data_IF_730697121866
#
_entry.id   IF_730697121866
#
_cell.length_a   1.000
_cell.length_b   1.000
_cell.length_c   1.000
_cell.angle_alpha   90.00
_cell.angle_beta   90.00
_cell.angle_gamma   90.00
#
_symmetry.space_group_name_H-M   'P 1'
#
loop_
_entity.id
_entity.type
_entity.pdbx_description
1 polymer ?
#
# COMPACT_ATOMS: atom_id res chain seq x y z
N UNK A 1 23.59 36.26 16.07
CA UNK A 1 24.25 37.75 16.12
C UNK A 1 23.22 38.68 15.39
N UNK A 2 22.79 39.20 15.95
CA UNK A 2 21.75 40.50 15.51
C UNK A 2 22.64 41.79 15.28
N UNK A 3 22.15 42.13 14.09
CA UNK A 3 23.31 43.62 13.96
C UNK A 3 22.37 44.63 13.15
N UNK A 4 22.74 45.99 13.69
CA UNK A 4 21.77 47.44 13.06
C UNK A 4 23.02 48.36 12.74
N UNK A 5 22.60 48.72 11.50
CA UNK A 5 23.60 49.33 10.90
C UNK A 5 22.89 50.93 10.00
N UNK A 6 23.16 51.86 10.59
CA UNK A 6 22.68 53.16 10.03
C UNK A 6 23.39 54.39 9.00
N UNK A 7 23.15 54.45 7.96
CA UNK A 7 23.91 55.42 7.09
C UNK A 7 23.57 56.83 7.23
N UNK A 8 24.15 57.66 7.27
CA UNK A 8 24.27 58.78 7.68
C UNK A 8 24.21 59.87 5.87
N UNK A 9 23.97 59.26 4.92
CA UNK A 9 23.87 60.07 3.43
C UNK A 9 23.19 61.30 3.43
N UNK A 10 22.24 61.27 4.17
CA UNK A 10 21.79 62.77 4.60
C UNK A 10 21.80 63.57 5.27
N UNK A 11 22.57 63.23 6.52
CA UNK A 11 22.69 63.88 7.81
C UNK A 11 24.40 64.38 7.80
N UNK A 12 24.67 65.48 8.71
CA UNK A 12 26.31 65.30 9.24
C UNK A 12 26.58 64.75 10.11
N UNK A 13 25.54 63.42 10.87
CA UNK A 13 26.15 62.37 12.05
C UNK A 13 26.87 61.59 11.28
N UNK A 14 27.41 61.37 12.36
CA UNK A 14 28.27 59.82 11.81
C UNK A 14 27.64 58.28 11.52
N UNK A 15 27.69 57.51 10.74
CA UNK A 15 27.21 56.37 10.40
C UNK A 15 27.24 55.20 11.53
N UNK A 16 26.29 54.69 11.80
CA UNK A 16 26.56 53.61 12.91
C UNK A 16 26.20 52.85 12.70
N UNK A 17 26.96 51.68 13.33
CA UNK A 17 26.54 50.39 13.58
C UNK A 17 26.57 49.49 15.11
N UNK A 18 25.44 48.68 15.26
CA UNK A 18 25.93 48.60 16.75
C UNK A 18 25.28 46.25 16.06
N UNK A 19 25.75 46.01 17.37
CA UNK A 19 25.52 43.84 16.85
C UNK A 19 25.36 43.58 18.46
N UNK A 20 24.37 42.56 18.72
CA UNK A 20 24.33 42.08 20.03
C UNK A 20 24.18 40.34 19.50
N UNK A 21 25.11 40.06 20.47
CA UNK A 21 25.43 38.23 20.68
C UNK A 21 25.59 37.49 21.41
N UNK A 22 25.06 36.08 21.63
CA UNK A 22 24.95 35.39 22.62
C UNK A 22 25.92 34.18 22.22
N UNK A 23 26.64 33.91 23.10
CA UNK A 23 28.00 33.43 23.40
C UNK A 23 27.95 31.74 24.75
N UNK A 24 28.69 30.98 23.92
CA UNK A 24 28.35 29.60 25.07
C UNK A 24 30.09 29.34 25.16
N UNK A 25 30.28 28.71 26.38
CA UNK A 25 31.44 28.18 26.55
C UNK A 25 32.29 27.30 25.67
N UNK A 26 33.62 27.78 25.23
CA UNK A 26 34.29 26.93 24.16
C UNK A 26 34.54 25.25 24.45
N UNK A 27 34.55 24.71 25.89
CA UNK A 27 34.49 23.61 26.09
C UNK A 27 33.08 22.56 26.23
N UNK A 28 31.77 23.53 25.42
CA UNK A 28 30.63 22.69 25.75
C UNK A 28 30.35 22.77 24.14
N UNK A 29 30.23 21.22 23.26
CA UNK A 29 29.55 21.35 22.35
C UNK A 29 28.03 21.74 21.71
N UNK A 30 28.08 22.73 20.99
CA UNK A 30 27.21 23.39 20.60
C UNK A 30 25.78 22.03 20.20
N UNK A 31 24.57 21.96 20.76
CA UNK A 31 23.48 21.26 19.87
C UNK A 31 22.56 21.86 19.53
N UNK A 32 21.74 22.46 18.46
CA UNK A 32 20.56 22.98 18.30
C UNK A 32 19.34 22.69 18.72
N UNK A 33 18.94 23.42 19.53
CA UNK A 33 17.68 22.82 20.06
C UNK A 33 16.32 22.25 19.10
N UNK A 34 15.73 21.05 19.70
CA UNK A 34 14.67 21.16 18.95
C UNK A 34 13.63 22.21 18.56
N UNK A 35 13.41 22.91 18.19
CA UNK A 35 12.57 23.98 18.37
C UNK A 35 11.00 23.41 16.81
N UNK A 36 11.71 22.52 15.70
CA UNK A 36 10.64 22.48 14.90
C UNK A 36 10.07 20.98 15.40
N UNK A 37 8.31 21.09 15.42
CA UNK A 37 8.02 19.77 15.53
C UNK A 37 7.90 18.67 14.93
N UNK A 38 8.41 17.24 15.25
CA UNK A 38 8.64 16.35 14.17
C UNK A 38 7.49 16.13 13.55
N UNK A 39 7.32 16.00 11.66
CA UNK A 39 6.28 15.84 10.78
C UNK A 39 5.32 14.71 11.41
N UNK A 40 4.12 14.34 11.53
CA UNK A 40 3.30 13.53 11.71
C UNK A 40 2.32 13.67 10.66
N UNK A 41 1.52 12.21 10.82
CA UNK A 41 0.67 12.05 10.31
C UNK A 41 -0.53 11.51 10.96
N UNK A 42 -2.08 11.98 10.64
CA UNK A 42 -3.05 11.24 11.57
C UNK A 42 -3.63 10.69 10.62
N UNK A 43 -3.50 9.81 9.56
CA UNK A 43 -4.10 8.61 9.50
C UNK A 43 -3.56 7.89 8.18
N UNK A 44 -3.80 6.48 7.53
CA UNK A 44 -3.22 5.57 6.42
C UNK A 44 -3.48 6.47 5.13
N UNK A 45 -2.25 6.40 4.15
CA UNK A 45 -2.39 6.67 2.93
C UNK A 45 -2.62 5.01 2.04
N UNK A 46 -3.14 5.88 1.04
CA UNK A 46 -2.70 4.68 0.00
C UNK A 46 -1.52 4.85 -1.13
N UNK A 47 -0.91 3.60 -1.06
CA UNK A 47 0.35 3.48 -3.02
C UNK A 47 -0.15 2.67 -3.49
N UNK A 48 0.59 2.80 -4.42
CA UNK A 48 0.86 1.46 -5.35
C UNK A 48 1.96 0.80 -5.22
N UNK A 49 2.04 -0.39 -5.16
CA UNK A 49 2.89 -1.21 -5.76
C UNK A 49 3.58 -1.30 -6.72
N UNK A 50 5.02 -0.99 -6.03
CA UNK A 50 6.02 -0.81 -7.53
C UNK A 50 7.15 -2.15 -7.44
N UNK A 51 8.08 -1.97 -8.31
CA UNK A 51 8.96 -3.10 -8.62
C UNK A 51 10.07 -2.85 -9.96
N UNK A 52 10.80 -3.44 -10.60
CA UNK A 52 11.21 -3.50 -11.57
C UNK A 52 10.90 -3.79 -12.86
N UNK A 53 10.94 -3.06 -14.05
CA UNK A 53 10.41 -3.51 -15.16
C UNK A 53 10.08 -4.63 -15.67
N UNK A 54 9.14 -5.64 -16.20
CA UNK A 54 9.24 -6.79 -16.57
C UNK A 54 8.64 -7.89 -15.50
N UNK A 55 8.72 -6.91 -13.84
CA UNK A 55 8.32 -8.33 -13.03
C UNK A 55 7.37 -7.94 -12.91
N UNK A 56 6.29 -9.19 -12.13
CA UNK A 56 5.17 -8.89 -11.26
C UNK A 56 4.83 -8.61 -10.41
N UNK A 57 5.80 -9.32 -9.02
CA UNK A 57 6.20 -9.72 -7.74
C UNK A 57 7.55 -9.01 -7.48
N UNK A 58 7.46 -8.09 -6.60
CA UNK A 58 8.66 -7.63 -6.11
C UNK A 58 9.11 -7.86 -4.57
N UNK A 59 9.43 -8.61 -4.23
CA UNK A 59 9.45 -9.00 -2.70
C UNK A 59 10.66 -9.39 -2.34
N UNK A 60 11.48 -9.27 -0.64
CA UNK A 60 12.43 -10.02 -0.52
C UNK A 60 11.91 -10.78 0.33
N UNK A 61 13.28 -11.57 0.83
CA UNK A 61 13.33 -12.30 2.11
C UNK A 61 12.03 -12.33 3.31
N UNK A 62 11.83 -10.93 3.64
CA UNK A 62 10.82 -11.07 5.06
C UNK A 62 9.35 -10.28 4.55
N UNK A 63 9.43 -10.53 3.25
CA UNK A 63 7.86 -10.71 2.28
C UNK A 63 7.53 -9.07 2.42
N UNK A 64 8.48 -8.43 2.36
CA UNK A 64 8.61 -6.73 2.59
C UNK A 64 7.89 -6.26 0.61
N UNK A 65 7.38 -5.26 0.48
CA UNK A 65 6.99 -4.78 -0.78
C UNK A 65 7.67 -3.25 -1.19
N UNK A 66 7.70 -3.17 -1.98
CA UNK A 66 8.08 -1.52 -2.48
C UNK A 66 6.97 -0.87 -2.27
N UNK A 67 6.87 0.41 -2.29
CA UNK A 67 5.47 1.35 -2.73
C UNK A 67 5.64 2.77 -3.36
N UNK A 68 5.29 3.34 -4.18
CA UNK A 68 5.13 4.78 -4.42
C UNK A 68 3.88 5.49 -4.06
N UNK A 69 3.76 6.26 -3.13
CA UNK A 69 2.85 7.33 -2.54
C UNK A 69 2.62 8.32 -3.84
N UNK A 70 1.32 8.52 -3.60
CA UNK A 70 0.91 9.77 -5.14
C UNK A 70 1.13 10.78 -5.16
N UNK A 71 1.65 11.03 -4.34
CA UNK A 71 2.93 12.30 -3.98
C UNK A 71 4.39 12.50 -4.65
N UNK A 72 4.50 11.39 -4.33
CA UNK A 72 6.10 11.19 -4.90
C UNK A 72 6.23 11.71 -6.11
N UNK A 73 7.10 12.34 -6.60
CA UNK A 73 7.27 12.36 -7.97
C UNK A 73 8.50 12.09 -8.44
N UNK A 74 8.23 11.42 -10.08
CA UNK A 74 9.61 11.36 -11.01
C UNK A 74 8.67 9.60 -11.48
N UNK A 75 9.23 9.09 -12.13
CA UNK A 75 8.69 8.13 -13.42
C UNK A 75 10.19 7.23 -12.86
N UNK A 76 11.19 7.54 -12.48
CA UNK A 76 12.28 6.45 -12.16
C UNK A 76 12.25 5.70 -10.94
N UNK A 77 11.76 4.25 -11.14
CA UNK A 77 11.94 3.87 -10.11
C UNK A 77 13.43 2.82 -9.83
N UNK A 78 13.99 2.37 -9.41
CA UNK A 78 13.47 2.63 -7.57
C UNK A 78 13.86 4.28 -6.43
N UNK A 79 14.31 4.91 -7.17
CA UNK A 79 14.97 5.98 -6.71
C UNK A 79 13.82 6.46 -5.79
N UNK A 80 13.95 6.24 -4.42
CA UNK A 80 12.92 7.45 -3.40
C UNK A 80 11.83 6.36 -2.93
N UNK A 81 12.06 4.98 -3.07
CA UNK A 81 11.73 4.03 -2.82
C UNK A 81 11.93 2.99 -1.43
N UNK A 82 11.66 2.42 -0.40
CA UNK A 82 12.00 1.66 0.68
C UNK A 82 11.12 0.40 1.24
N UNK A 83 11.51 -0.61 1.35
CA UNK A 83 11.16 -1.92 1.80
C UNK A 83 9.77 -1.85 3.09
N UNK A 84 8.92 -1.93 2.48
CA UNK A 84 7.34 -1.89 3.81
C UNK A 84 7.30 -3.45 3.65
N UNK A 85 6.95 -3.79 5.01
CA UNK A 85 6.70 -4.71 5.72
C UNK A 85 5.00 -4.44 5.35
N UNK A 86 4.08 -6.22 4.74
CA UNK A 86 2.73 -6.36 4.89
C UNK A 86 1.78 -7.07 5.93
N UNK A 87 1.05 -6.94 6.81
CA UNK A 87 0.15 -6.99 7.64
C UNK A 87 -0.27 -8.40 6.94
N UNK A 88 -0.45 -9.69 7.56
CA UNK A 88 -0.71 -11.00 7.10
C UNK A 88 -1.76 -11.29 8.02
N UNK A 89 -3.10 -11.91 7.60
CA UNK A 89 -4.02 -12.12 8.91
C UNK A 89 -3.59 -12.89 9.88
N UNK A 90 -2.71 -13.90 9.41
CA UNK A 90 -1.68 -14.79 10.58
C UNK A 90 -0.14 -15.16 9.80
N UNK A 91 0.70 -14.95 10.88
CA UNK A 91 2.31 -15.09 10.94
C UNK A 91 2.75 -15.73 11.34
N UNK A 92 3.51 -16.96 11.75
CA UNK A 92 3.91 -17.40 12.14
C UNK A 92 5.64 -18.06 11.87
N UNK A 93 6.17 -18.55 12.60
CA UNK A 93 7.86 -19.20 12.34
C UNK A 93 7.50 -20.49 11.57
N UNK A 94 7.59 -19.69 9.82
CA UNK A 94 7.36 -20.74 8.76
C UNK A 94 5.76 -21.50 8.60
N UNK A 95 4.77 -20.65 9.23
CA UNK A 95 3.32 -21.03 8.75
C UNK A 95 2.37 -19.35 8.83
N UNK A 96 1.80 -19.72 8.38
CA UNK A 96 0.43 -18.61 8.64
C UNK A 96 -0.03 -18.47 6.87
N UNK A 97 -0.42 -17.18 6.47
CA UNK A 97 -0.94 -16.88 5.25
C UNK A 97 0.26 -16.34 4.61
N UNK A 98 0.50 -15.99 3.46
CA UNK A 98 1.32 -15.38 2.24
C UNK A 98 0.17 -14.82 1.17
N UNK A 99 0.03 -13.87 1.45
CA UNK A 99 -0.49 -13.03 0.01
C UNK A 99 0.10 -11.97 -0.60
N UNK A 100 1.27 -11.81 -1.41
CA UNK A 100 2.29 -10.92 -1.61
C UNK A 100 1.38 -10.03 -2.70
N UNK A 101 1.23 -8.52 -2.21
CA UNK A 101 0.76 -7.56 -3.21
C UNK A 101 1.79 -7.63 -4.36
N UNK A 102 1.47 -7.81 -5.88
CA UNK A 102 1.50 -7.16 -6.44
C UNK A 102 2.30 -5.96 -7.20
N UNK A 103 2.64 -5.69 -8.24
CA UNK A 103 3.03 -4.73 -9.01
C UNK A 103 1.90 -4.20 -9.68
N UNK A 104 1.63 -2.70 -9.18
CA UNK A 104 0.38 -2.19 -9.74
C UNK A 104 -0.65 -2.21 -8.31
N UNK A 105 -0.45 -3.21 -7.84
CA UNK A 105 -1.62 -3.23 -6.72
C UNK A 105 -1.73 -2.17 -5.94
N UNK A 106 -3.29 -1.84 -5.78
CA UNK A 106 -3.60 -0.59 -4.32
C UNK A 106 -3.22 -1.01 -2.98
N UNK A 107 -2.51 -0.47 -2.47
CA UNK A 107 -2.55 -0.74 -0.71
C UNK A 107 -2.25 0.31 0.24
N UNK A 108 -2.69 0.34 1.36
CA UNK A 108 -3.31 0.88 2.15
C UNK A 108 -2.26 1.04 3.46
N UNK A 109 -1.19 1.73 3.20
CA UNK A 109 -0.14 2.22 4.09
C UNK A 109 -0.16 2.99 5.60
N UNK A 110 -0.48 2.46 6.81
CA UNK A 110 -0.15 3.12 8.38
C UNK A 110 1.10 3.31 8.79
N UNK A 111 0.74 4.63 9.65
CA UNK A 111 2.24 4.91 10.09
C UNK A 111 2.20 4.88 11.53
N UNK A 112 3.07 3.54 11.84
CA UNK A 112 3.25 3.47 13.44
C UNK A 112 3.12 4.66 14.92
N UNK A 113 2.24 4.73 15.45
CA UNK A 113 1.94 5.57 16.04
C UNK A 113 1.97 7.58 15.55
N UNK A 114 1.79 7.42 14.51
CA UNK A 114 1.93 8.49 13.59
C UNK A 114 3.34 8.87 13.17
N UNK A 115 4.11 7.86 13.42
CA UNK A 115 5.23 8.33 12.72
C UNK A 115 5.47 8.14 11.13
N UNK A 116 6.01 9.17 10.09
CA UNK A 116 6.30 9.51 8.91
C UNK A 116 7.38 8.30 8.70
N UNK A 117 8.01 7.83 9.37
CA UNK A 117 8.90 7.11 8.97
C UNK A 117 9.03 5.78 9.57
N UNK A 118 7.91 5.35 9.81
CA UNK A 118 7.62 3.89 10.22
C UNK A 118 6.39 3.37 9.53
N UNK A 119 6.40 3.24 7.91
CA UNK A 119 5.01 3.06 7.38
C UNK A 119 5.02 1.60 7.61
N UNK A 120 3.82 1.09 7.57
CA UNK A 120 3.36 -0.64 7.54
C UNK A 120 2.12 -0.77 6.83
N UNK A 121 2.57 -1.01 5.55
CA UNK A 121 1.13 -1.98 4.56
C UNK A 121 0.16 -2.82 5.76
N UNK A 122 -1.23 -2.49 5.58
CA UNK A 122 -2.17 -2.93 6.32
C UNK A 122 -3.17 -3.50 5.70
N UNK A 123 -3.81 -3.41 4.63
CA UNK A 123 -4.46 -3.81 3.44
C UNK A 123 -3.56 -3.52 1.79
N UNK A 124 -4.78 -4.38 1.41
CA UNK A 124 -4.61 -4.37 -0.56
C UNK A 124 -6.56 -3.64 -0.49
N UNK A 125 -6.56 -2.94 -1.64
CA UNK A 125 -7.34 -2.39 -2.17
C UNK A 125 -7.72 -2.57 -3.55
N UNK A 126 -8.90 -2.90 -3.87
CA UNK A 126 -9.96 -2.86 -5.11
C UNK A 126 -10.22 -1.56 -5.62
N UNK A 127 -10.16 -1.28 -7.02
CA UNK A 127 -10.35 -0.05 -7.58
C UNK A 127 -10.44 0.17 -9.21
N UNK A 128 -10.55 0.77 -9.87
CA UNK A 128 -11.08 1.18 -10.93
C UNK A 128 -10.24 0.41 -12.12
N UNK A 129 -8.93 -0.03 -12.08
CA UNK A 129 -8.07 -0.93 -12.46
C UNK A 129 -7.91 -2.41 -12.35
N UNK A 130 -7.99 -2.65 -10.71
CA UNK A 130 -8.07 -3.72 -9.84
C UNK A 130 -9.10 -4.38 -9.60
N UNK A 131 -10.07 -4.60 -10.70
CA UNK A 131 -11.64 -4.96 -9.84
C UNK A 131 -11.49 -6.07 -9.22
N UNK A 132 -12.16 -6.12 -8.17
CA UNK A 132 -12.81 -7.51 -7.37
C UNK A 132 -12.99 -8.92 -8.23
N UNK A 133 -12.83 -9.97 -7.78
CA UNK A 133 -12.68 -11.41 -8.39
C UNK A 133 -13.60 -11.40 -9.17
N UNK A 134 -13.95 -12.10 -10.47
CA UNK A 134 -15.16 -12.40 -11.16
C UNK A 134 -15.51 -13.98 -10.46
N UNK A 135 -16.20 -14.39 -9.34
CA UNK A 135 -16.40 -15.70 -9.37
C UNK A 135 -17.53 -16.79 -10.37
N UNK A 136 -18.47 -15.48 -11.20
CA UNK A 136 -19.03 -16.59 -11.58
C UNK A 136 -18.60 -15.46 -13.43
N UNK A 137 -18.93 -16.29 -14.41
CA UNK A 137 -19.07 -15.83 -15.95
C UNK A 137 -20.03 -14.95 -15.59
N UNK A 138 -21.39 -14.91 -15.19
CA UNK A 138 -22.71 -13.56 -14.81
C UNK A 138 -21.73 -12.59 -14.73
N UNK A 139 -22.47 -10.91 -14.92
CA UNK A 139 -22.43 -9.93 -14.59
C UNK A 139 -21.42 -9.94 -12.76
N UNK A 140 -20.46 -9.40 -12.78
CA UNK A 140 -20.01 -9.43 -11.38
C UNK A 140 -20.29 -8.42 -10.19
N UNK A 141 -19.46 -7.75 -9.35
CA UNK A 141 -20.43 -7.07 -8.45
C UNK A 141 -21.04 -6.14 -9.32
N UNK A 142 -22.46 -6.03 -8.77
CA UNK A 142 -22.66 -6.13 -7.58
C UNK A 142 -23.92 -7.77 -7.38
N UNK A 143 -24.14 -8.10 -8.94
CA UNK A 143 -24.95 -9.47 -9.45
C UNK A 143 -24.53 -10.86 -8.64
N UNK A 144 -23.01 -10.67 -8.65
CA UNK A 144 -21.89 -12.15 -7.60
C UNK A 144 -22.05 -11.24 -5.83
N UNK A 145 -23.05 -11.18 -5.40
CA UNK A 145 -22.86 -10.71 -4.15
C UNK A 145 -23.08 -11.29 -3.29
N UNK A 146 -23.62 -12.37 -3.38
CA UNK A 146 -23.77 -13.54 -2.90
C UNK A 146 -22.74 -14.84 -2.94
N UNK A 147 -21.72 -14.49 -3.77
CA UNK A 147 -20.21 -14.99 -4.14
C UNK A 147 -19.47 -14.98 -3.35
N UNK A 148 -18.44 -15.75 -2.79
CA UNK A 148 -16.88 -15.31 -1.70
C UNK A 148 -16.02 -15.99 -1.78
N UNK A 149 -14.67 -15.78 -1.70
CA UNK A 149 -13.70 -16.56 -1.79
C UNK A 149 -12.70 -16.22 -2.08
N UNK A 150 -11.97 -16.93 -2.45
CA UNK A 150 -9.90 -16.30 -2.97
C UNK A 150 -10.15 -17.26 -4.47
N UNK A 151 -9.50 -16.42 -5.19
CA UNK A 151 -9.28 -16.44 -6.55
C UNK A 151 -7.80 -15.97 -6.82
N UNK A 152 -6.68 -16.71 -7.31
CA UNK A 152 -5.59 -16.43 -7.52
C UNK A 152 -5.18 -15.98 -8.76
N UNK A 153 -3.77 -15.87 -9.15
CA UNK A 153 -3.53 -15.56 -10.48
C UNK A 153 -2.68 -16.15 -11.33
N UNK A 154 -2.03 -17.02 -12.03
CA UNK A 154 -1.09 -17.40 -12.54
C UNK A 154 -0.02 -16.45 -12.88
N UNK A 155 1.46 -16.42 -12.44
CA UNK A 155 1.84 -15.66 -12.18
C UNK A 155 2.75 -15.70 -13.97
N UNK A 156 2.62 -14.77 -14.23
CA UNK A 156 3.04 -14.44 -15.82
C UNK A 156 2.21 -15.09 -16.95
N UNK A 157 1.36 -15.54 -16.41
CA UNK A 157 0.12 -16.23 -17.54
C UNK A 157 -1.75 -15.38 -17.05
N UNK A 158 -2.43 -16.96 -17.77
CA UNK A 158 -3.67 -16.44 -17.82
C UNK A 158 -4.49 -17.20 -16.64
N UNK A 159 -4.79 -18.19 -16.10
CA UNK A 159 -4.89 -19.10 -15.18
C UNK A 159 -5.16 -18.72 -14.14
N UNK A 160 -6.41 -19.33 -13.31
CA UNK A 160 -5.98 -19.44 -12.04
C UNK A 160 -6.47 -20.44 -11.19
N UNK A 161 -6.22 -20.15 -9.95
CA UNK A 161 -6.99 -21.54 -8.80
C UNK A 161 -7.96 -20.23 -8.21
N UNK A 162 -8.90 -21.31 -7.65
CA UNK A 162 -10.27 -20.78 -6.88
C UNK A 162 -10.88 -21.49 -5.84
N UNK A 163 -10.80 -20.99 -4.49
CA UNK A 163 -11.87 -21.30 -3.98
C UNK A 163 -13.07 -20.52 -3.38
N UNK A 164 -14.49 -20.77 -4.19
CA UNK A 164 -15.25 -20.61 -3.91
C UNK A 164 -16.36 -20.59 -3.00
N UNK A 165 -17.08 -20.06 -2.45
CA UNK A 165 -18.58 -20.33 -1.89
C UNK A 165 -19.67 -19.35 -2.15
N UNK A 166 -20.88 -20.40 -2.15
CA UNK A 166 -21.86 -19.48 -2.84
C UNK A 166 -23.19 -19.79 -1.84
N UNK A 167 -23.28 -18.77 -0.81
CA UNK A 167 -24.42 -18.32 -0.29
C UNK A 167 -25.89 -18.06 -0.45
N UNK A 168 -26.04 -18.18 -2.25
CA UNK A 168 -27.79 -18.40 -2.57
C UNK A 168 -28.26 -18.89 -2.61
N UNK A 169 -29.21 -18.10 -1.50
CA UNK A 169 -30.82 -19.17 -1.02
C UNK A 169 -31.07 -20.22 -1.89
N UNK A 170 -31.10 -21.56 -1.28
CA UNK A 170 -31.35 -23.02 -2.22
C UNK A 170 -30.27 -23.24 -2.57
N UNK A 171 -29.33 -22.83 -2.83
CA UNK A 171 -28.21 -23.16 -4.07
C UNK A 171 -26.70 -23.34 -3.35
N UNK A 172 -26.84 -23.17 -1.84
CA UNK A 172 -25.46 -23.33 -0.66
C UNK A 172 -24.27 -24.54 -1.83
N UNK A 173 -23.21 -24.02 -2.15
CA UNK A 173 -22.22 -24.95 -2.90
C UNK A 173 -20.78 -24.11 -2.29
N UNK A 174 -19.70 -25.19 -2.05
CA UNK A 174 -18.21 -25.26 -2.57
C UNK A 174 -17.78 -25.35 -3.02
N UNK A 175 -16.43 -24.77 -3.88
CA UNK A 175 -16.15 -25.11 -5.27
C UNK A 175 -14.24 -24.82 -4.74
N UNK A 176 -13.57 -25.96 -5.24
CA UNK A 176 -12.02 -25.71 -5.27
C UNK A 176 -11.81 -25.64 -6.73
N UNK A 177 -11.00 -25.20 -7.11
CA UNK A 177 -10.89 -25.24 -8.98
C UNK A 177 -9.93 -24.34 -9.27
N UNK A 178 -9.00 -24.91 -10.54
CA UNK A 178 -8.02 -24.98 -11.68
C UNK A 178 -8.32 -24.66 -12.72
N UNK A 179 -7.62 -23.63 -13.51
CA UNK A 179 -7.89 -23.79 -15.07
C UNK A 179 -7.66 -25.05 -15.46
N UNK A 180 -6.15 -25.47 -14.90
CA UNK A 180 -5.57 -26.47 -15.65
C UNK A 180 -6.16 -27.55 -15.61
N UNK A 181 -6.22 -27.86 -17.00
CA UNK A 181 -7.31 -29.12 -17.45
C UNK A 181 -8.65 -29.09 -16.97
N UNK A 182 -9.74 -27.78 -16.66
CA UNK A 182 -10.75 -27.42 -15.59
C UNK A 182 -10.86 -28.43 -15.02
N UNK A 183 -9.73 -28.58 -13.97
CA UNK A 183 -10.46 -29.45 -12.72
C UNK A 183 -10.64 -29.02 -11.42
N UNK A 184 -11.46 -29.73 -11.21
CA UNK A 184 -12.42 -29.19 -9.85
C UNK A 184 -12.80 -30.43 -8.96
N UNK A 185 -12.99 -30.21 -7.42
CA UNK A 185 -13.90 -30.08 -6.50
C UNK A 185 -15.23 -29.27 -6.47
N UNK A 186 -16.12 -30.29 -6.33
CA UNK A 186 -17.60 -29.44 -6.41
C UNK A 186 -18.45 -29.87 -4.46
N UNK A 187 -18.71 -29.10 -3.89
CA UNK A 187 -20.26 -29.54 -2.76
C UNK A 187 -21.26 -28.76 -3.04
N UNK A 188 -22.04 -29.34 -2.74
CA UNK A 188 -23.69 -28.79 -2.50
C UNK A 188 -24.32 -29.15 -3.59
N UNK A 189 -25.09 -28.02 -4.44
CA UNK A 189 -25.59 -27.73 -5.78
C UNK A 189 -24.90 -27.47 -6.72
N UNK A 190 -24.62 -28.71 -7.51
CA UNK A 190 -24.23 -28.64 -8.86
C UNK A 190 -25.28 -27.98 -9.47
N UNK A 191 -24.79 -26.56 -10.24
CA UNK A 191 -25.50 -25.82 -11.18
C UNK A 191 -24.25 -25.64 -12.77
N UNK A 192 -24.65 -25.16 -13.19
CA UNK A 192 -24.34 -24.98 -14.98
C UNK A 192 -23.40 -23.66 -14.47
N UNK A 193 -22.75 -22.94 -14.80
CA UNK A 193 -22.20 -21.55 -14.98
C UNK A 193 -23.26 -20.42 -14.70
N UNK A 194 -23.25 -19.47 -13.95
CA UNK A 194 -24.56 -18.62 -13.69
C UNK A 194 -24.73 -17.65 -14.96
N UNK A 195 -25.81 -17.46 -15.35
CA UNK A 195 -25.91 -15.73 -16.25
C UNK A 195 -26.90 -14.96 -15.39
N UNK A 196 -26.22 -14.11 -15.03
CA UNK A 196 -26.91 -12.89 -14.48
C UNK A 196 -27.86 -13.12 -13.28
N UNK A 197 -27.48 -14.13 -12.50
CA UNK A 197 -27.67 -14.25 -11.06
C UNK A 197 -28.58 -15.79 -10.79
N UNK A 198 -28.94 -16.12 -11.96
CA UNK A 198 -29.97 -17.11 -12.25
C UNK A 198 -28.58 -18.44 -12.63
N UNK A 199 -29.10 -19.63 -12.11
CA UNK A 199 -28.36 -21.02 -12.59
C UNK A 199 -29.54 -21.65 -13.18
N UNK A 200 -29.48 -21.90 -14.33
CA UNK A 200 -30.09 -23.29 -14.57
C UNK A 200 -29.56 -24.51 -14.34
N UNK A 201 -30.77 -25.08 -14.46
CA UNK A 201 -30.26 -27.06 -13.05
C UNK A 201 -29.64 -27.31 -14.38
#
# INVERSE_FOLDING_TARGET
VKHEGSNNYLSDEGAGYTNEFVCIRHKIPYRHPITVPRPSIPGPLSAIVVGPEGEEVFTDELARIQVRFHWQRGDSLPQGTTWLRVAMPSAGSGFGHQFMPRIGQEVLVTFLAGDIDRPLVTSVLYNNINLPPRFSKASGLPGNRTLSGIRTQEHKGSGFNELLFDDTPGSLRARMGTTHQATALNLGKLTDPRTDGTAQP
#
